data_IF_009786797869
#
_entry.id   IF_009786797869
#
_cell.length_a   1.000
_cell.length_b   1.000
_cell.length_c   1.000
_cell.angle_alpha   90.00
_cell.angle_beta   90.00
_cell.angle_gamma   90.00
#
_symmetry.space_group_name_H-M   'P 1'
#
loop_
_entity.id
_entity.type
_entity.pdbx_description
1 polymer ?
#
# COMPACT_ATOMS: atom_id res chain seq x y z
N UNK A 1 -19.79 46.48 45.39
CA UNK A 1 -18.75 46.11 45.11
C UNK A 1 -17.15 45.06 45.57
N UNK A 2 -17.62 44.56 46.59
CA UNK A 2 -16.43 43.56 47.04
C UNK A 2 -16.76 42.35 45.70
N UNK A 3 -17.43 41.61 45.49
CA UNK A 3 -17.65 40.90 44.57
C UNK A 3 -17.00 40.55 43.36
N UNK A 4 -16.98 41.91 42.89
CA UNK A 4 -16.22 42.01 41.14
C UNK A 4 -14.90 41.79 41.12
N UNK A 5 -14.08 42.42 42.24
CA UNK A 5 -12.71 42.64 41.74
C UNK A 5 -12.30 40.69 42.51
N UNK A 6 -13.06 40.48 43.71
CA UNK A 6 -12.95 38.67 43.74
C UNK A 6 -13.24 37.70 42.55
N UNK A 7 -14.24 37.89 42.21
CA UNK A 7 -14.68 36.95 40.75
C UNK A 7 -13.76 37.70 39.77
N UNK A 8 -13.17 38.78 39.49
CA UNK A 8 -12.10 38.94 37.98
C UNK A 8 -10.79 38.13 38.99
N UNK A 9 -10.46 37.47 40.09
CA UNK A 9 -9.02 37.30 40.94
C UNK A 9 -9.25 36.00 40.23
N UNK A 10 -10.26 35.32 40.65
CA UNK A 10 -10.63 34.44 40.06
C UNK A 10 -10.83 33.71 38.96
N UNK A 11 -11.42 34.00 37.95
CA UNK A 11 -11.28 34.22 36.64
C UNK A 11 -9.34 34.43 35.96
N UNK A 12 -8.89 35.49 36.35
CA UNK A 12 -7.73 35.44 36.41
C UNK A 12 -7.07 34.16 36.67
N UNK A 13 -7.04 33.80 37.62
CA UNK A 13 -5.99 32.88 38.31
C UNK A 13 -6.51 31.18 37.62
N UNK A 14 -7.88 31.35 37.18
CA UNK A 14 -8.36 30.00 36.70
C UNK A 14 -7.68 30.06 35.11
N UNK A 15 -7.88 31.19 34.55
CA UNK A 15 -7.07 31.28 32.93
C UNK A 15 -5.84 30.65 33.12
N UNK A 16 -5.02 31.19 34.13
CA UNK A 16 -3.43 31.41 34.39
C UNK A 16 -3.56 29.67 34.52
N UNK A 17 -3.95 29.22 35.20
CA UNK A 17 -3.98 27.76 35.23
C UNK A 17 -4.14 27.12 34.26
N UNK A 18 -5.70 26.85 33.58
CA UNK A 18 -6.14 26.33 32.69
C UNK A 18 -4.90 26.65 31.68
N UNK A 19 -4.31 27.35 31.31
CA UNK A 19 -3.64 28.09 30.18
C UNK A 19 -1.95 27.33 30.49
N UNK A 20 -1.51 27.18 31.93
CA UNK A 20 -0.51 26.06 32.16
C UNK A 20 -0.93 24.77 32.14
N UNK A 21 -1.66 24.35 32.42
CA UNK A 21 -1.90 23.13 32.22
C UNK A 21 -2.68 22.03 30.81
N UNK A 22 -2.95 23.45 30.41
CA UNK A 22 -2.89 23.08 28.98
C UNK A 22 -1.87 22.62 28.00
N UNK A 23 -0.68 23.87 28.43
CA UNK A 23 0.68 24.12 27.40
C UNK A 23 1.45 23.17 28.25
N UNK A 24 1.15 22.50 29.58
CA UNK A 24 2.50 21.56 29.98
C UNK A 24 2.03 20.13 29.65
N UNK A 25 0.73 19.68 29.85
CA UNK A 25 0.03 18.19 29.89
C UNK A 25 -0.44 18.22 28.49
N UNK A 26 -1.60 19.20 27.95
CA UNK A 26 -2.36 18.31 27.17
C UNK A 26 -1.98 18.66 25.85
N UNK A 27 -1.26 19.90 25.52
CA UNK A 27 -0.56 20.26 23.92
C UNK A 27 0.40 18.67 23.67
N UNK A 28 1.63 19.14 24.84
CA UNK A 28 3.03 17.99 24.49
C UNK A 28 1.99 16.37 24.15
N UNK A 29 0.87 15.95 24.60
CA UNK A 29 0.39 14.96 24.67
C UNK A 29 -0.58 15.08 22.80
N UNK A 30 -0.85 15.56 22.90
CA UNK A 30 -1.55 16.04 21.25
C UNK A 30 -1.05 15.87 20.38
N UNK A 31 0.57 16.57 20.61
CA UNK A 31 1.20 16.74 19.14
C UNK A 31 2.04 15.23 19.28
N UNK A 32 2.25 14.92 20.67
CA UNK A 32 2.76 13.41 20.43
C UNK A 32 1.64 12.21 19.71
N UNK A 33 0.40 12.56 20.21
CA UNK A 33 -1.09 11.34 19.09
C UNK A 33 -0.93 12.04 17.84
N UNK A 34 -0.83 13.30 17.42
CA UNK A 34 -0.58 13.67 15.79
C UNK A 34 0.77 13.42 15.64
N UNK A 35 1.55 13.24 15.68
CA UNK A 35 2.82 12.69 15.16
C UNK A 35 2.69 11.21 15.12
N UNK A 36 2.14 10.45 16.20
CA UNK A 36 1.73 8.83 15.65
C UNK A 36 0.46 8.58 14.91
N UNK A 37 -0.53 9.48 14.97
CA UNK A 37 -1.53 9.24 13.77
C UNK A 37 -0.70 9.65 12.58
N UNK A 38 0.25 10.68 12.18
CA UNK A 38 0.50 11.10 11.30
C UNK A 38 1.29 10.17 10.56
N UNK A 39 2.30 9.14 11.38
CA UNK A 39 2.93 8.00 11.31
C UNK A 39 2.18 7.02 10.49
N UNK A 40 1.37 6.82 11.31
CA UNK A 40 0.01 5.52 10.97
C UNK A 40 -0.45 6.33 9.10
N UNK A 41 -1.05 7.19 9.07
CA UNK A 41 -1.38 7.42 7.58
C UNK A 41 -0.57 7.21 7.25
N UNK A 42 0.75 8.02 6.73
CA UNK A 42 1.58 8.16 5.64
C UNK A 42 2.03 6.44 5.87
N UNK A 43 2.51 5.41 6.80
CA UNK A 43 2.88 4.01 6.20
C UNK A 43 1.23 3.63 5.52
N UNK A 44 0.08 3.59 5.82
CA UNK A 44 -0.90 3.40 4.91
C UNK A 44 -0.85 3.81 3.62
N UNK A 45 -1.08 5.22 3.51
CA UNK A 45 -0.60 5.97 1.89
C UNK A 45 0.76 5.17 1.22
N UNK A 46 1.12 4.49 1.73
CA UNK A 46 2.84 4.33 1.21
C UNK A 46 2.81 2.80 1.07
N UNK A 47 1.53 2.31 1.53
CA UNK A 47 1.32 0.80 1.32
C UNK A 47 0.06 0.88 0.30
N UNK A 48 -0.59 1.79 -0.22
CA UNK A 48 -1.37 2.01 -1.32
C UNK A 48 -1.07 2.57 -2.07
N UNK A 49 0.20 3.25 -2.27
CA UNK A 49 1.00 4.02 -3.46
C UNK A 49 1.54 2.73 -4.14
N UNK A 50 2.23 1.83 -3.04
CA UNK A 50 3.01 0.71 -3.54
C UNK A 50 2.25 -0.61 -4.33
N UNK A 51 1.10 -0.45 -3.98
CA UNK A 51 -0.29 -1.61 -4.77
C UNK A 51 -0.22 -0.74 -5.83
N UNK A 52 -0.68 0.17 -6.20
CA UNK A 52 -1.03 1.29 -7.15
C UNK A 52 0.08 1.02 -7.97
N UNK A 53 0.98 1.62 -8.01
CA UNK A 53 2.34 1.33 -8.81
C UNK A 53 2.36 -0.16 -9.06
N UNK A 54 2.54 -1.11 -8.74
CA UNK A 54 2.13 -2.87 -8.38
C UNK A 54 1.56 -2.86 -9.98
N UNK A 55 0.05 -2.44 -9.60
CA UNK A 55 -1.10 -2.51 -10.76
C UNK A 55 -1.08 -1.82 -11.78
N UNK A 56 0.18 -0.67 -12.01
CA UNK A 56 0.47 0.50 -13.01
C UNK A 56 1.17 -0.60 -13.98
N UNK A 57 2.52 -0.93 -12.84
CA UNK A 57 3.49 -1.73 -13.97
C UNK A 57 3.28 -2.71 -14.80
N UNK A 58 1.94 -3.49 -13.90
CA UNK A 58 2.06 -4.86 -14.81
C UNK A 58 0.79 -4.49 -15.86
N UNK A 59 0.06 -3.79 -15.59
CA UNK A 59 -0.95 -2.92 -16.83
C UNK A 59 -0.36 -2.35 -18.22
N UNK A 60 1.27 -1.92 -17.63
CA UNK A 60 1.63 -1.58 -18.84
C UNK A 60 2.61 -2.32 -19.47
N UNK A 61 3.04 -3.76 -18.89
CA UNK A 61 3.39 -4.50 -19.12
C UNK A 61 2.63 -5.57 -19.83
N UNK A 62 1.40 -5.64 -19.58
CA UNK A 62 0.61 -6.34 -20.52
C UNK A 62 0.03 -5.86 -21.62
N UNK A 63 0.08 -4.52 -21.68
CA UNK A 63 -0.35 -4.03 -23.28
C UNK A 63 0.48 -3.35 -23.85
N UNK A 64 1.92 -3.82 -23.35
CA UNK A 64 3.13 -2.80 -24.15
C UNK A 64 3.80 -4.54 -24.74
N UNK A 65 3.40 -4.68 -25.98
CA UNK A 65 4.14 -5.53 -26.62
C UNK A 65 5.42 -5.21 -27.71
N UNK A 66 6.72 -5.99 -27.29
CA UNK A 66 7.87 -5.66 -27.31
C UNK A 66 8.05 -6.05 -29.21
N UNK A 67 7.81 -4.56 -30.34
CA UNK A 67 8.07 -5.44 -31.63
C UNK A 67 9.11 -6.15 -32.32
N UNK A 68 8.58 -6.66 -32.91
CA UNK A 68 9.60 -8.12 -33.61
C UNK A 68 10.87 -7.68 -33.97
N UNK A 69 11.96 -8.58 -34.03
CA UNK A 69 12.99 -7.91 -34.54
C UNK A 69 12.95 -8.29 -36.29
N UNK A 70 12.34 -8.69 -36.54
CA UNK A 70 12.13 -8.49 -38.15
C UNK A 70 11.12 -7.15 -38.36
N UNK A 71 10.84 -6.82 -37.95
CA UNK A 71 9.79 -5.42 -38.01
C UNK A 71 10.17 -3.91 -38.83
N UNK A 72 9.95 -3.83 -39.79
CA UNK A 72 10.89 -2.69 -40.54
C UNK A 72 10.69 -1.82 -40.27
N UNK A 73 9.31 -1.27 -39.75
CA UNK A 73 8.86 -0.11 -38.96
C UNK A 73 9.55 -0.07 -38.20
N UNK A 74 10.69 -0.53 -37.29
CA UNK A 74 11.04 -0.29 -35.66
C UNK A 74 12.44 -0.39 -36.14
N UNK A 75 13.36 1.01 -35.98
CA UNK A 75 14.91 0.96 -35.78
C UNK A 75 15.26 0.16 -34.74
N UNK A 76 16.61 -0.10 -34.64
CA UNK A 76 17.06 -1.01 -33.91
C UNK A 76 17.50 -0.21 -32.41
N UNK A 77 17.54 1.30 -32.32
CA UNK A 77 17.80 2.14 -31.23
C UNK A 77 16.14 2.13 -30.71
N UNK A 78 15.62 2.48 -31.04
CA UNK A 78 13.82 2.12 -30.85
C UNK A 78 13.98 1.10 -29.97
N UNK A 79 13.95 -0.30 -30.30
CA UNK A 79 13.59 -1.21 -29.99
C UNK A 79 14.90 -1.57 -28.52
N UNK A 80 15.67 -1.04 -28.91
CA UNK A 80 16.48 -0.82 -27.36
C UNK A 80 16.09 -0.27 -26.41
N UNK A 81 15.52 1.23 -26.46
CA UNK A 81 14.73 2.47 -25.87
C UNK A 81 13.63 1.38 -25.50
N UNK A 82 12.75 0.82 -26.19
CA UNK A 82 11.70 0.11 -25.78
C UNK A 82 11.64 -1.30 -24.91
N UNK A 83 13.19 -1.45 -24.81
CA UNK A 83 13.81 -2.83 -24.02
C UNK A 83 14.02 -2.10 -22.73
N UNK A 84 14.87 -0.99 -22.59
CA UNK A 84 14.66 -0.42 -21.46
C UNK A 84 13.56 0.50 -20.73
N UNK A 85 12.74 0.86 -21.47
CA UNK A 85 11.19 1.32 -20.59
C UNK A 85 10.62 -0.22 -20.16
N UNK A 86 10.69 -0.98 -20.88
CA UNK A 86 10.03 -2.71 -20.32
C UNK A 86 10.70 -2.68 -18.56
N UNK A 87 12.43 -2.70 -18.93
CA UNK A 87 12.97 -3.72 -18.05
C UNK A 87 12.84 -2.38 -16.90
N UNK A 88 12.76 -1.06 -16.84
CA UNK A 88 12.46 0.19 -16.02
C UNK A 88 10.81 -0.88 -14.96
N UNK A 89 10.03 -0.62 -15.69
CA UNK A 89 8.88 -1.23 -15.36
C UNK A 89 8.78 -2.52 -14.44
N UNK A 90 9.83 -3.50 -14.92
CA UNK A 90 10.16 -5.17 -14.13
C UNK A 90 11.03 -3.91 -12.66
N UNK A 91 11.67 -3.24 -13.15
CA UNK A 91 12.42 -2.85 -11.80
C UNK A 91 11.43 -2.32 -10.94
N UNK A 92 10.47 -1.65 -11.15
CA UNK A 92 9.64 -0.89 -10.36
C UNK A 92 8.53 -2.15 -10.09
N UNK A 93 8.06 -3.24 -10.20
CA UNK A 93 7.56 -3.98 -9.86
C UNK A 93 8.75 -4.85 -8.76
N UNK A 94 9.95 -4.47 -8.80
CA UNK A 94 10.76 -5.29 -8.11
C UNK A 94 11.13 -4.50 -6.61
N UNK A 95 11.30 -3.21 -6.48
CA UNK A 95 11.63 -1.97 -5.73
C UNK A 95 10.10 -2.04 -4.89
N UNK A 96 8.84 -2.37 -5.46
CA UNK A 96 7.51 -1.91 -5.14
C UNK A 96 7.05 -3.18 -3.74
N UNK A 97 7.50 -4.18 -4.73
CA UNK A 97 7.01 -5.75 -3.84
C UNK A 97 8.65 -6.31 -2.99
N UNK A 98 9.65 -5.73 -2.95
CA UNK A 98 10.48 -5.92 -2.23
C UNK A 98 10.33 -4.43 -0.36
N UNK A 99 9.63 -3.28 -1.17
CA UNK A 99 9.43 -2.78 -0.05
C UNK A 99 8.39 -3.30 0.83
N UNK A 100 7.03 -3.63 0.19
CA UNK A 100 5.95 -4.18 0.64
C UNK A 100 6.13 -5.30 1.75
N UNK A 101 7.12 -6.22 1.01
CA UNK A 101 7.39 -7.27 2.25
C UNK A 101 8.09 -6.80 3.48
N UNK A 102 9.34 -6.29 3.23
CA UNK A 102 9.99 -5.50 4.38
C UNK A 102 9.12 -4.86 5.23
N UNK A 103 8.62 -3.73 4.96
CA UNK A 103 7.80 -2.91 5.69
C UNK A 103 6.28 -3.72 5.97
N UNK A 104 5.92 -4.89 5.90
CA UNK A 104 4.39 -5.23 6.03
C UNK A 104 4.39 -5.12 7.56
N UNK A 105 5.62 -5.16 8.43
CA UNK A 105 4.78 -5.11 10.20
C UNK A 105 4.43 -3.57 10.42
N UNK A 106 5.40 -2.56 9.95
CA UNK A 106 5.25 -1.25 10.03
C UNK A 106 3.35 -0.73 9.41
N UNK A 107 2.65 -0.73 8.32
CA UNK A 107 1.53 -0.81 7.37
C UNK A 107 0.64 -1.92 7.84
N UNK A 108 1.09 -3.18 8.09
CA UNK A 108 0.00 -4.32 8.49
C UNK A 108 -0.38 -3.86 10.16
N UNK A 109 0.98 -3.19 11.05
CA UNK A 109 0.40 -3.06 12.11
C UNK A 109 -0.37 -1.86 12.46
N UNK A 110 -0.71 -1.03 11.11
CA UNK A 110 -1.33 0.31 11.63
C UNK A 110 -3.48 0.19 11.31
N UNK A 111 -3.53 -0.91 11.23
CA UNK A 111 -4.59 -1.90 11.18
C UNK A 111 -5.16 -2.20 12.33
N UNK A 112 -6.35 -2.14 13.17
CA UNK A 112 -7.16 -2.41 14.44
C UNK A 112 -7.45 -3.86 13.74
N UNK A 113 -7.24 -4.83 12.91
CA UNK A 113 -8.06 -6.32 12.90
C UNK A 113 -6.99 -6.74 12.30
N UNK A 114 -6.55 -8.10 13.35
CA UNK A 114 -5.63 -9.21 13.10
C UNK A 114 -6.22 -9.70 11.85
N UNK A 115 -7.16 -10.01 10.67
CA UNK A 115 -7.57 -10.71 9.66
C UNK A 115 -6.99 -8.96 8.80
N UNK A 116 -6.70 -8.41 8.63
CA UNK A 116 -6.95 -7.07 7.92
C UNK A 116 -5.16 -6.99 7.82
N UNK A 117 -4.61 -7.41 9.39
CA UNK A 117 -3.31 -7.80 9.19
C UNK A 117 -2.40 -8.85 8.57
N UNK A 118 -3.36 -10.00 8.76
CA UNK A 118 -2.91 -10.98 8.10
C UNK A 118 -3.00 -11.17 6.73
N UNK A 119 -4.10 -10.42 6.53
CA UNK A 119 -4.23 -9.96 4.60
C UNK A 119 -3.08 -9.33 4.15
N UNK A 120 -2.78 -8.41 4.73
CA UNK A 120 -1.43 -7.49 3.91
C UNK A 120 -0.16 -8.16 4.06
N UNK A 121 0.10 -9.06 5.09
CA UNK A 121 1.46 -9.46 5.26
C UNK A 121 1.65 -10.67 4.14
N UNK A 122 -0.10 -11.92 4.19
CA UNK A 122 0.13 -12.64 3.10
C UNK A 122 0.21 -12.34 1.76
N UNK A 123 -0.57 -11.35 1.18
CA UNK A 123 -0.66 -10.25 0.03
C UNK A 123 1.06 -9.81 -0.23
N UNK A 124 1.91 -9.35 0.22
CA UNK A 124 3.20 -8.97 0.35
C UNK A 124 3.88 -10.03 0.29
N UNK A 125 3.84 -11.02 0.45
CA UNK A 125 4.71 -12.35 1.07
C UNK A 125 4.88 -13.11 -0.40
N UNK A 126 3.59 -13.29 -1.15
CA UNK A 126 2.95 -13.84 -2.12
C UNK A 126 3.09 -12.97 -3.47
N UNK A 127 3.05 -11.81 -3.57
CA UNK A 127 3.71 -10.47 -4.85
C UNK A 127 5.06 -10.64 -4.76
N UNK A 128 6.02 -10.98 -3.74
CA UNK A 128 7.60 -11.07 -3.88
C UNK A 128 7.28 -12.73 -4.53
N UNK A 129 7.20 -13.10 -4.01
CA UNK A 129 7.05 -14.87 -4.55
C UNK A 129 6.57 -14.83 -6.09
N UNK A 130 6.09 -14.37 -6.71
CA UNK A 130 5.82 -14.37 -7.83
C UNK A 130 6.58 -13.65 -8.71
N UNK A 131 7.00 -12.33 -7.85
CA UNK A 131 8.23 -11.55 -8.80
C UNK A 131 9.54 -12.29 -8.46
N UNK A 132 9.75 -13.24 -7.85
CA UNK A 132 11.07 -13.69 -7.40
C UNK A 132 11.22 -15.51 -8.28
N UNK A 133 9.70 -15.77 -8.90
CA UNK A 133 9.44 -17.18 -9.53
C UNK A 133 10.05 -17.51 -10.85
N UNK A 134 10.59 -18.71 -11.52
CA UNK A 134 10.92 -18.88 -12.60
C UNK A 134 9.75 -18.86 -13.28
N UNK A 135 8.70 -18.23 -12.92
CA UNK A 135 7.47 -18.50 -13.46
C UNK A 135 7.72 -17.24 -15.12
N UNK A 136 6.70 -17.84 -16.57
CA UNK A 136 6.50 -16.71 -17.57
C UNK A 136 6.24 -15.44 -17.39
N UNK A 137 7.01 -14.24 -17.97
CA UNK A 137 6.48 -12.89 -17.43
C UNK A 137 5.01 -12.81 -17.64
N UNK A 138 4.44 -13.50 -18.68
CA UNK A 138 2.85 -13.01 -18.60
C UNK A 138 1.76 -13.26 -17.56
N UNK A 139 2.73 -14.60 -17.13
CA UNK A 139 1.61 -15.13 -15.94
C UNK A 139 2.23 -14.49 -14.41
N UNK A 140 3.42 -13.96 -14.45
CA UNK A 140 3.84 -13.17 -13.23
C UNK A 140 3.04 -11.86 -13.10
N UNK A 141 2.73 -11.67 -14.50
CA UNK A 141 1.87 -9.90 -14.28
C UNK A 141 0.78 -10.29 -14.54
N UNK A 142 -0.09 -11.70 -15.11
CA UNK A 142 -1.53 -11.78 -14.61
C UNK A 142 -1.76 -11.87 -13.16
N UNK A 143 -0.79 -13.09 -12.65
CA UNK A 143 -0.67 -13.26 -10.99
C UNK A 143 -0.52 -12.08 -9.70
N UNK A 144 0.36 -11.25 -10.37
CA UNK A 144 0.05 -10.03 -9.68
C UNK A 144 -0.94 -9.21 -9.44
N UNK A 145 -1.45 -8.83 -10.92
CA UNK A 145 -2.82 -8.24 -11.22
C UNK A 145 -3.64 -9.02 -10.33
N UNK A 146 -3.97 -10.35 -10.42
CA UNK A 146 -4.49 -11.30 -9.64
C UNK A 146 -5.07 -11.37 -8.45
N UNK A 147 -3.32 -10.78 -7.79
CA UNK A 147 -3.58 -10.84 -6.01
C UNK A 147 -3.48 -8.88 -5.34
N UNK A 148 -3.06 -8.18 -6.42
CA UNK A 148 -3.13 -6.70 -6.09
C UNK A 148 -4.69 -6.12 -6.14
N UNK A 149 -5.22 -6.27 -7.18
CA UNK A 149 -6.41 -5.69 -7.04
C UNK A 149 -7.38 -5.70 -6.23
N UNK A 150 -7.91 -7.11 -6.11
CA UNK A 150 -8.41 -7.62 -4.36
C UNK A 150 -8.38 -6.66 -3.71
N UNK A 151 -7.12 -6.95 -3.20
CA UNK A 151 -6.22 -6.48 -1.92
C UNK A 151 -6.71 -4.98 -2.07
N UNK A 152 -6.04 -4.30 -3.06
CA UNK A 152 -6.38 -2.58 -3.11
C UNK A 152 -7.31 -1.84 -2.56
N UNK A 153 -8.58 -3.05 -3.69
CA UNK A 153 -10.36 -2.15 -3.76
C UNK A 153 -10.95 -2.61 -2.16
N UNK A 154 -10.10 -4.04 -1.15
CA UNK A 154 -10.30 -4.05 0.49
C UNK A 154 -9.82 -3.21 1.18
N UNK A 155 -8.89 -2.50 0.85
CA UNK A 155 -8.35 -1.92 1.79
C UNK A 155 -8.32 0.05 1.42
N UNK A 156 -8.36 -0.25 0.46
CA UNK A 156 -8.95 1.55 -0.17
C UNK A 156 -9.77 2.09 -0.97
N UNK A 157 -10.45 0.58 -1.75
CA UNK A 157 -11.84 0.76 -2.56
C UNK A 157 -12.80 1.71 -1.65
N UNK A 158 -13.44 2.63 -2.13
CA UNK A 158 -14.78 2.98 -1.66
C UNK A 158 -15.39 2.14 -0.95
N UNK A 159 -16.42 2.47 0.22
CA UNK A 159 -16.60 1.68 1.17
C UNK A 159 -17.85 0.72 0.73
N UNK A 160 -18.88 1.20 -0.29
CA UNK A 160 -19.37 0.25 -0.82
C UNK A 160 -19.16 -0.37 -1.86
N UNK A 161 -18.24 -0.50 -2.33
CA UNK A 161 -17.36 -1.78 -3.62
C UNK A 161 -16.47 -2.26 -2.48
N UNK A 162 -16.33 -2.12 -1.37
CA UNK A 162 -15.65 -3.07 -0.20
C UNK A 162 -16.25 -4.19 0.11
N UNK A 163 -17.54 -3.43 0.44
CA UNK A 163 -18.96 -4.27 0.75
C UNK A 163 -19.59 -5.48 -0.03
N UNK A 164 -19.53 -4.68 -1.13
CA UNK A 164 -20.01 -5.65 -2.54
C UNK A 164 -19.03 -6.59 -3.11
N UNK A 165 -18.04 -6.05 -2.76
CA UNK A 165 -16.93 -7.14 -3.44
C UNK A 165 -16.20 -8.29 -2.18
N UNK A 166 -16.48 -7.82 -1.20
CA UNK A 166 -15.44 -8.29 0.08
C UNK A 166 -15.46 -10.02 0.07
N UNK A 167 -16.46 -10.94 -0.24
CA UNK A 167 -16.43 -12.24 -0.47
C UNK A 167 -15.80 -12.40 -1.86
N UNK A 168 -15.81 -12.00 -2.93
CA UNK A 168 -15.48 -11.82 -3.95
C UNK A 168 -13.86 -11.53 -4.56
N UNK A 169 -13.64 -11.02 -3.71
CA UNK A 169 -12.28 -10.37 -3.51
C UNK A 169 -11.50 -11.54 -2.90
N UNK A 170 -11.76 -11.72 -1.46
CA UNK A 170 -11.53 -12.67 -0.68
C UNK A 170 -11.14 -13.81 -1.34
N UNK A 171 -12.30 -14.36 -1.90
CA UNK A 171 -12.23 -15.89 -2.84
C UNK A 171 -11.15 -15.82 -4.00
N UNK A 172 -10.99 -14.78 -5.03
CA UNK A 172 -9.94 -14.45 -6.05
C UNK A 172 -8.88 -14.41 -4.93
N UNK A 173 -8.47 -13.50 -4.18
CA UNK A 173 -7.52 -13.66 -3.82
C UNK A 173 -6.55 -15.29 -2.98
N UNK A 174 -7.62 -15.76 -2.88
CA UNK A 174 -7.48 -17.28 -2.04
C UNK A 174 -7.49 -18.55 -3.39
N UNK A 175 -7.95 -18.32 -3.99
CA UNK A 175 -8.09 -19.00 -5.41
C UNK A 175 -6.71 -18.62 -6.26
N UNK A 176 -6.41 -17.55 -5.89
CA UNK A 176 -4.73 -16.95 -6.99
C UNK A 176 -3.37 -17.63 -5.92
N UNK A 177 -3.55 -17.36 -4.72
CA UNK A 177 -2.35 -18.23 -3.61
C UNK A 177 -2.58 -19.50 -3.95
N UNK A 178 -3.69 -20.49 -4.23
CA UNK A 178 -4.03 -22.01 -4.51
C UNK A 178 -3.23 -22.17 -5.50
N UNK A 179 -3.60 -21.38 -6.38
CA UNK A 179 -2.85 -21.46 -8.12
C UNK A 179 -1.44 -21.07 -8.00
N UNK A 180 -1.11 -20.18 -7.22
CA UNK A 180 0.62 -20.03 -7.03
C UNK A 180 1.30 -21.08 -6.43
N UNK A 181 0.63 -22.01 -5.41
CA UNK A 181 1.13 -22.67 -4.54
C UNK A 181 0.87 -24.11 -5.21
N UNK A 182 0.48 -24.60 -6.03
CA UNK A 182 -0.37 -25.68 -6.41
C UNK A 182 0.66 -26.27 -7.79
N UNK A 183 1.04 -25.35 -9.01
CA UNK A 183 1.68 -25.45 -9.74
C UNK A 183 3.79 -26.12 -9.52
N UNK A 184 3.31 -27.16 -9.94
CA UNK A 184 4.68 -28.22 -9.67
C UNK A 184 5.76 -27.39 -10.48
N UNK A 185 7.04 -26.74 -10.02
CA UNK A 185 8.50 -26.30 -11.18
C UNK A 185 8.02 -27.40 -12.10
N UNK A 186 7.67 -27.53 -13.46
CA UNK A 186 8.32 -28.33 -14.07
C UNK A 186 9.48 -28.33 -14.58
N UNK A 187 10.31 -28.62 -14.07
CA UNK A 187 12.15 -28.78 -14.67
C UNK A 187 12.18 -29.59 -16.18
#
# INVERSE_FOLDING_TARGET
MPNTLWTLLVAAVTAVVTTLAVGLFVTPRMEARKKRLGEVHTARDTFGASMLRVISACSLLQRFELPSADDPDWTPVMRERLTAERNRWWQQLDEATVWLLDNAATYAGSYPSSRIIRLAIDYAGHARAVVLSEREEATKVELLLALTVPVQRHFFGWPWSRARHAVADHRAFAETVARISGEPSTA
#
